data_IF_333819122303
#
_entry.id   IF_333819122303
#
_cell.length_a   1.000
_cell.length_b   1.000
_cell.length_c   1.000
_cell.angle_alpha   90.00
_cell.angle_beta   90.00
_cell.angle_gamma   90.00
#
_symmetry.space_group_name_H-M   'P 1'
#
loop_
_entity.id
_entity.type
_entity.pdbx_description
1 polymer ?
#
# COMPACT_ATOMS: atom_id res chain seq x y z
N UNK A 1 47.92 -58.49 9.44
CA UNK A 1 49.05 -57.96 9.81
C UNK A 1 47.95 -56.92 9.61
N UNK A 2 48.20 -55.68 10.74
CA UNK A 2 47.94 -54.26 11.01
C UNK A 2 49.44 -53.82 11.21
N UNK A 3 49.46 -52.68 10.68
CA UNK A 3 49.57 -51.39 11.78
C UNK A 3 48.82 -50.26 11.78
N UNK A 4 48.14 -50.02 12.16
CA UNK A 4 48.33 -48.24 13.09
C UNK A 4 48.04 -46.76 12.50
N UNK A 5 46.78 -46.39 12.20
CA UNK A 5 46.59 -45.46 13.08
C UNK A 5 46.97 -43.43 12.69
N UNK A 6 46.67 -42.34 12.58
CA UNK A 6 46.77 -41.94 12.62
C UNK A 6 45.02 -40.84 12.73
N UNK A 7 44.82 -40.12 14.04
CA UNK A 7 43.51 -39.71 14.00
C UNK A 7 44.08 -37.96 13.55
N UNK A 8 43.22 -36.98 13.25
CA UNK A 8 42.90 -35.66 12.90
C UNK A 8 41.29 -35.08 13.17
N UNK A 9 41.29 -34.78 14.59
CA UNK A 9 40.26 -33.94 15.15
C UNK A 9 40.87 -32.51 14.69
N UNK A 10 40.21 -31.51 14.72
CA UNK A 10 38.67 -30.96 14.68
C UNK A 10 37.89 -29.87 14.08
N UNK A 11 37.09 -29.26 14.60
CA UNK A 11 36.05 -28.99 15.48
C UNK A 11 34.37 -29.20 14.78
N UNK A 12 33.59 -29.84 15.96
CA UNK A 12 32.12 -29.62 16.23
C UNK A 12 31.14 -28.99 15.14
N UNK A 13 30.39 -29.10 14.39
CA UNK A 13 29.22 -28.92 13.98
C UNK A 13 28.42 -28.80 15.01
N UNK A 14 28.14 -27.32 15.45
CA UNK A 14 27.01 -26.96 16.26
C UNK A 14 25.86 -27.30 15.94
N UNK A 15 25.22 -27.94 16.88
CA UNK A 15 23.50 -28.10 16.57
C UNK A 15 23.01 -27.07 17.34
N UNK A 16 22.29 -26.25 16.49
CA UNK A 16 21.96 -25.09 17.60
C UNK A 16 19.74 -25.26 18.21
N UNK A 17 20.15 -26.69 18.99
CA UNK A 17 18.62 -27.01 19.45
C UNK A 17 18.33 -25.22 20.34
N UNK A 18 17.05 -24.78 20.10
CA UNK A 18 16.82 -24.11 21.02
C UNK A 18 15.23 -23.73 20.42
N UNK A 19 14.85 -24.50 21.65
CA UNK A 19 13.44 -24.10 22.34
C UNK A 19 13.10 -22.98 22.55
N UNK A 20 12.51 -21.78 22.24
CA UNK A 20 11.92 -21.03 22.72
C UNK A 20 10.50 -20.45 22.57
N UNK A 21 9.90 -20.80 23.80
CA UNK A 21 8.17 -20.96 24.24
C UNK A 21 7.72 -19.63 23.12
N UNK A 22 6.55 -20.00 23.10
CA UNK A 22 5.49 -18.95 22.04
C UNK A 22 4.66 -18.09 22.59
N UNK A 23 4.77 -17.19 21.89
CA UNK A 23 3.76 -15.64 22.10
C UNK A 23 4.66 -14.83 22.01
N UNK A 24 3.95 -14.18 20.69
CA UNK A 24 4.01 -13.16 19.58
C UNK A 24 3.41 -13.12 18.70
N UNK A 25 2.79 -13.89 17.77
CA UNK A 25 2.03 -13.82 16.27
C UNK A 25 0.81 -13.82 16.65
N UNK A 26 -0.28 -14.27 18.00
CA UNK A 26 -1.29 -13.79 18.55
C UNK A 26 -1.71 -12.50 18.36
N UNK A 27 -1.20 -11.67 18.73
CA UNK A 27 -0.92 -10.42 19.05
C UNK A 27 -1.26 -8.81 17.92
N UNK A 28 -0.89 -9.46 16.68
CA UNK A 28 -0.94 -8.62 15.50
C UNK A 28 -2.45 -8.81 15.05
N UNK A 29 -2.68 -9.98 14.81
CA UNK A 29 -3.66 -10.52 13.90
C UNK A 29 -5.23 -9.70 14.41
N UNK A 30 -5.29 -9.66 16.23
CA UNK A 30 -6.35 -9.33 16.94
C UNK A 30 -6.42 -8.08 16.61
N UNK A 31 -5.42 -6.90 16.48
CA UNK A 31 -5.56 -5.59 16.30
C UNK A 31 -5.95 -5.21 14.59
N UNK A 32 -5.42 -6.19 13.50
CA UNK A 32 -6.11 -5.75 12.66
C UNK A 32 -7.93 -6.16 12.22
N UNK A 33 -7.93 -7.17 13.20
CA UNK A 33 -9.69 -7.62 13.00
C UNK A 33 -10.33 -6.77 13.67
N UNK A 34 -10.20 -5.80 14.65
CA UNK A 34 -10.76 -4.78 15.43
C UNK A 34 -11.23 -3.79 14.52
N UNK A 35 -10.46 -2.90 13.68
CA UNK A 35 -10.63 -2.15 12.59
C UNK A 35 -11.84 -2.43 11.63
N UNK A 36 -11.89 -4.04 11.55
CA UNK A 36 -13.07 -4.31 10.08
C UNK A 36 -14.69 -4.74 10.96
N UNK A 37 -14.96 -4.34 11.94
CA UNK A 37 -16.07 -4.89 12.26
C UNK A 37 -17.21 -3.34 12.72
N UNK A 38 -16.86 -2.17 12.74
CA UNK A 38 -17.56 -0.97 13.94
C UNK A 38 -17.60 0.32 12.47
N UNK A 39 -18.09 0.23 11.04
CA UNK A 39 -18.47 0.87 10.28
C UNK A 39 -19.87 0.55 9.65
N UNK A 40 -21.09 0.76 10.82
CA UNK A 40 -22.39 1.42 10.32
C UNK A 40 -22.36 2.66 9.66
N UNK A 41 -22.53 3.09 8.55
CA UNK A 41 -22.97 4.29 7.92
C UNK A 41 -23.88 5.39 8.70
N UNK A 42 -24.33 4.70 9.55
CA UNK A 42 -25.08 5.48 10.80
C UNK A 42 -25.48 6.79 11.79
N UNK A 43 -23.73 7.11 12.23
CA UNK A 43 -23.33 7.46 12.98
C UNK A 43 -23.19 9.12 12.31
N UNK A 44 -22.21 9.67 11.00
CA UNK A 44 -21.93 10.58 10.12
C UNK A 44 -23.22 11.65 10.52
N UNK A 45 -24.27 11.12 10.06
CA UNK A 45 -25.82 12.01 9.57
C UNK A 45 -26.23 12.02 11.19
N UNK A 46 -26.18 11.41 11.99
CA UNK A 46 -26.61 11.58 13.29
C UNK A 46 -25.83 12.81 14.06
N UNK A 47 -24.51 12.99 13.79
CA UNK A 47 -23.66 14.25 14.30
C UNK A 47 -24.14 15.34 14.05
N UNK A 48 -24.93 15.66 12.63
CA UNK A 48 -25.26 16.97 11.82
C UNK A 48 -26.52 17.34 12.92
N UNK A 49 -27.34 16.75 12.96
CA UNK A 49 -28.66 17.41 13.57
C UNK A 49 -28.52 17.37 15.37
N UNK A 50 -27.72 17.34 15.93
CA UNK A 50 -27.94 17.17 17.45
C UNK A 50 -26.24 18.30 18.14
N UNK A 51 -26.54 19.86 17.84
CA UNK A 51 -25.37 20.04 18.94
C UNK A 51 -26.59 21.76 19.54
N UNK A 52 -26.67 21.92 20.67
CA UNK A 52 -26.65 23.24 21.14
C UNK A 52 -25.67 23.79 22.10
N UNK A 53 -25.67 25.17 22.12
CA UNK A 53 -24.88 26.21 23.02
C UNK A 53 -24.12 25.63 24.12
N UNK A 54 -22.55 26.06 24.18
CA UNK A 54 -22.73 27.43 25.74
C UNK A 54 -21.38 28.46 24.82
N UNK A 55 -21.44 29.86 24.86
CA UNK A 55 -20.13 30.68 24.22
C UNK A 55 -19.31 30.77 25.07
N UNK A 56 -17.96 31.30 24.65
CA UNK A 56 -16.61 32.20 24.87
C UNK A 56 -15.81 33.08 24.00
N UNK A 57 -16.00 34.37 24.34
CA UNK A 57 -15.86 35.69 23.27
C UNK A 57 -14.32 35.26 23.31
N UNK A 58 -13.68 35.90 22.16
CA UNK A 58 -12.08 36.14 21.81
C UNK A 58 -11.37 36.31 20.14
N UNK A 59 -11.10 37.66 19.94
CA UNK A 59 -10.52 38.44 18.98
C UNK A 59 -9.95 37.14 18.10
N UNK A 60 -10.08 37.12 17.01
CA UNK A 60 -9.41 36.37 15.74
C UNK A 60 -9.95 37.46 14.69
N UNK A 61 -8.07 37.05 13.81
CA UNK A 61 -8.08 38.07 12.80
C UNK A 61 -9.57 37.81 11.57
N UNK A 62 -10.03 38.33 11.05
CA UNK A 62 -11.60 38.08 10.52
C UNK A 62 -10.88 37.58 9.01
N UNK A 63 -10.88 36.55 8.92
CA UNK A 63 -10.65 35.66 7.60
C UNK A 63 -12.03 35.78 7.02
N UNK A 64 -12.93 35.75 6.28
CA UNK A 64 -14.41 35.34 6.36
C UNK A 64 -14.55 33.77 6.03
N UNK A 65 -15.57 33.57 6.75
CA UNK A 65 -15.71 31.78 6.62
C UNK A 65 -15.85 31.10 5.58
N UNK A 66 -16.03 31.65 4.60
CA UNK A 66 -15.76 31.38 3.17
C UNK A 66 -14.76 30.65 2.76
N UNK A 67 -13.52 32.22 2.95
CA UNK A 67 -12.07 31.77 2.61
C UNK A 67 -11.55 30.64 3.25
N UNK A 68 -12.32 30.03 4.64
CA UNK A 68 -11.61 28.91 5.39
C UNK A 68 -12.00 27.82 4.89
N UNK A 69 -13.17 27.73 4.31
CA UNK A 69 -13.67 26.26 3.82
C UNK A 69 -13.14 26.10 2.39
N UNK A 70 -12.97 26.93 1.52
CA UNK A 70 -12.19 27.03 0.24
C UNK A 70 -10.93 26.60 0.14
N UNK A 71 -9.89 27.39 1.80
CA UNK A 71 -8.60 26.72 1.85
C UNK A 71 -8.44 25.40 2.23
N UNK A 72 -9.44 24.68 3.12
CA UNK A 72 -9.57 23.46 4.15
C UNK A 72 -9.42 22.44 2.77
N UNK A 73 -10.58 22.91 1.75
CA UNK A 73 -11.11 21.82 0.47
C UNK A 73 -9.86 22.20 -0.46
N UNK A 74 -9.35 23.41 -1.18
CA UNK A 74 -7.59 23.16 -1.44
C UNK A 74 -6.45 22.10 -1.06
N UNK A 75 -6.46 22.43 -0.09
CA UNK A 75 -5.10 22.00 0.64
C UNK A 75 -5.59 20.71 0.89
N UNK A 76 -7.18 20.18 0.94
CA UNK A 76 -7.69 18.25 1.18
C UNK A 76 -7.01 18.48 -0.68
N UNK A 77 -7.56 18.38 -1.61
CA UNK A 77 -7.36 18.08 -2.65
C UNK A 77 -5.82 18.13 -3.39
N UNK A 78 -5.16 18.98 -2.66
CA UNK A 78 -3.51 19.07 -2.77
C UNK A 78 -3.13 17.80 -2.42
N UNK A 79 -3.71 17.31 -0.92
CA UNK A 79 -3.16 16.27 -0.40
C UNK A 79 -3.78 14.93 -1.28
N UNK A 80 -5.04 15.11 -1.82
CA UNK A 80 -5.11 13.93 -2.96
C UNK A 80 -4.29 13.69 -3.86
N UNK A 81 -4.07 15.37 -4.57
CA UNK A 81 -2.80 14.97 -5.53
C UNK A 81 -1.38 14.11 -5.34
N UNK A 82 -1.11 14.30 -4.04
CA UNK A 82 0.43 13.75 -2.83
C UNK A 82 -0.72 12.22 -3.65
N UNK A 83 -1.51 11.55 -3.18
CA UNK A 83 -1.47 10.56 -3.16
C UNK A 83 -1.76 10.02 -4.44
N UNK A 84 -2.34 10.26 -5.70
CA UNK A 84 -1.95 10.14 -7.00
C UNK A 84 -0.42 10.00 -7.51
N UNK A 85 0.21 11.00 -7.24
CA UNK A 85 1.87 11.03 -7.30
C UNK A 85 2.23 9.68 -6.36
N UNK A 86 2.11 9.16 -5.31
CA UNK A 86 2.36 7.91 -4.91
C UNK A 86 1.91 6.92 -5.70
N UNK A 87 0.13 6.88 -6.04
CA UNK A 87 -0.18 5.81 -6.64
C UNK A 87 0.66 5.20 -8.10
N UNK A 88 1.13 6.46 -8.65
CA UNK A 88 2.29 6.02 -9.92
C UNK A 88 3.33 5.46 -9.60
N UNK A 89 3.86 5.75 -8.40
CA UNK A 89 5.26 4.98 -8.10
C UNK A 89 5.01 3.89 -7.50
N UNK A 90 3.93 3.59 -6.57
CA UNK A 90 3.48 2.21 -6.59
C UNK A 90 3.51 1.30 -7.73
N UNK A 91 2.91 1.44 -8.88
CA UNK A 91 2.94 1.31 -9.75
C UNK A 91 4.02 0.56 -10.33
N UNK A 92 4.74 1.75 -10.64
CA UNK A 92 6.62 1.19 -11.05
C UNK A 92 6.85 0.16 -10.49
N UNK A 93 6.84 0.25 -8.91
CA UNK A 93 7.74 -0.69 -8.14
C UNK A 93 6.72 -1.75 -8.60
N UNK A 94 5.48 -2.16 -8.50
CA UNK A 94 4.76 -3.40 -8.29
C UNK A 94 5.09 -4.12 -9.29
N UNK A 95 5.39 -3.60 -10.55
CA UNK A 95 5.70 -3.52 -12.15
C UNK A 95 7.31 -4.21 -12.02
N UNK A 96 7.95 -3.65 -11.13
CA UNK A 96 9.33 -3.21 -11.55
C UNK A 96 9.62 -4.87 -10.98
N UNK A 97 8.98 -5.08 -9.57
CA UNK A 97 8.82 -6.21 -8.80
C UNK A 97 8.47 -7.64 -10.14
N UNK A 98 7.44 -7.41 -10.13
CA UNK A 98 7.04 -8.64 -11.32
C UNK A 98 7.56 -8.81 -12.30
N UNK A 99 8.33 -8.03 -13.10
CA UNK A 99 9.30 -8.34 -13.57
C UNK A 99 10.50 -9.17 -13.57
N UNK A 100 11.07 -8.54 -12.55
CA UNK A 100 12.09 -9.23 -11.58
C UNK A 100 11.65 -10.41 -11.05
N UNK A 101 10.38 -10.93 -10.91
CA UNK A 101 10.06 -12.10 -10.91
C UNK A 101 10.12 -12.99 -11.44
N UNK A 102 9.54 -13.01 -13.03
CA UNK A 102 9.68 -13.13 -14.00
C UNK A 102 10.67 -14.11 -14.90
N UNK A 103 11.98 -13.36 -14.56
CA UNK A 103 13.18 -13.45 -14.56
C UNK A 103 14.09 -14.65 -13.94
N UNK A 104 13.31 -14.56 -12.32
CA UNK A 104 14.15 -15.31 -11.21
C UNK A 104 13.63 -16.73 -11.88
N UNK A 105 12.00 -17.00 -12.18
CA UNK A 105 11.07 -17.51 -12.36
C UNK A 105 11.30 -18.94 -13.71
N UNK A 106 12.53 -18.41 -14.12
CA UNK A 106 12.84 -18.75 -16.03
C UNK A 106 12.64 -20.26 -16.00
N UNK A 107 12.20 -21.07 -16.32
CA UNK A 107 12.32 -22.46 -16.29
C UNK A 107 13.48 -23.42 -17.07
N UNK A 108 13.47 -24.56 -16.39
CA UNK A 108 14.74 -25.15 -16.71
C UNK A 108 14.61 -25.12 -18.26
N UNK A 109 16.26 -25.96 -18.87
CA UNK A 109 16.29 -25.95 -20.09
C UNK A 109 15.64 -27.14 -20.88
N UNK A 110 14.45 -27.10 -21.52
CA UNK A 110 13.56 -27.33 -22.18
C UNK A 110 14.08 -28.30 -23.14
N UNK A 111 13.91 -29.42 -22.49
CA UNK A 111 14.24 -31.45 -22.98
C UNK A 111 13.42 -31.89 -24.37
N UNK A 112 12.38 -31.41 -24.53
CA UNK A 112 11.39 -31.88 -25.82
C UNK A 112 12.35 -31.85 -27.33
N UNK A 113 13.90 -31.40 -27.04
CA UNK A 113 14.20 -31.31 -28.62
C UNK A 113 15.22 -32.06 -28.26
N UNK A 114 15.09 -33.57 -29.07
CA UNK A 114 16.00 -34.85 -29.16
C UNK A 114 17.17 -34.59 -29.80
N UNK A 115 17.70 -33.01 -30.00
CA UNK A 115 19.07 -32.61 -30.15
C UNK A 115 19.89 -32.04 -28.81
N UNK A 116 19.10 -31.47 -27.80
CA UNK A 116 19.40 -31.03 -26.66
C UNK A 116 19.74 -32.02 -25.40
N UNK A 117 17.99 -33.52 -25.69
CA UNK A 117 18.06 -34.04 -24.80
C UNK A 117 19.70 -35.59 -24.91
N UNK A 118 20.12 -35.35 -26.16
CA UNK A 118 21.25 -36.42 -26.25
C UNK A 118 22.73 -35.37 -26.06
N UNK A 119 22.51 -33.97 -25.93
CA UNK A 119 23.61 -33.45 -25.44
C UNK A 119 23.68 -33.61 -24.03
N UNK A 120 23.07 -33.62 -23.75
CA UNK A 120 22.67 -33.56 -21.81
C UNK A 120 23.10 -35.17 -21.48
N UNK A 121 22.62 -36.57 -22.51
CA UNK A 121 23.25 -37.37 -21.99
C UNK A 121 24.10 -38.06 -21.79
N UNK A 122 24.88 -36.62 -23.25
CA UNK A 122 26.49 -37.53 -24.07
C UNK A 122 27.57 -36.87 -22.55
N UNK A 123 27.01 -35.62 -22.02
CA UNK A 123 27.98 -34.84 -20.93
C UNK A 123 27.97 -35.27 -19.78
N UNK A 124 26.36 -36.22 -19.15
CA UNK A 124 26.00 -36.80 -18.47
C UNK A 124 26.74 -36.63 -16.81
N UNK A 125 26.60 -35.29 -16.17
CA UNK A 125 28.08 -34.77 -15.10
C UNK A 125 26.80 -34.05 -14.63
N UNK A 126 27.42 -33.46 -12.85
CA UNK A 126 26.87 -33.10 -11.62
C UNK A 126 26.41 -31.48 -12.37
N UNK A 127 27.80 -30.79 -13.07
CA UNK A 127 27.38 -29.72 -13.65
C UNK A 127 26.47 -29.02 -14.85
N UNK A 128 26.37 -29.86 -15.54
CA UNK A 128 25.69 -29.88 -16.93
C UNK A 128 23.78 -30.03 -16.70
N UNK A 129 24.00 -31.27 -15.20
CA UNK A 129 22.43 -31.19 -15.00
C UNK A 129 22.27 -29.97 -13.99
N UNK A 130 22.91 -29.29 -13.07
CA UNK A 130 22.65 -28.19 -12.64
C UNK A 130 22.40 -26.83 -13.49
N UNK A 131 22.79 -26.80 -14.62
CA UNK A 131 22.68 -25.15 -15.57
C UNK A 131 21.73 -25.70 -16.45
N UNK A 132 20.77 -27.35 -16.75
CA UNK A 132 19.99 -27.42 -16.98
C UNK A 132 18.89 -27.64 -16.50
N UNK A 133 18.79 -27.91 -14.71
CA UNK A 133 17.63 -27.32 -13.75
C UNK A 133 17.68 -25.47 -13.67
N UNK A 134 18.77 -25.09 -13.50
CA UNK A 134 18.88 -23.24 -12.82
C UNK A 134 17.86 -22.83 -14.29
N UNK A 135 17.96 -23.27 -15.06
CA UNK A 135 17.45 -22.56 -16.71
C UNK A 135 18.56 -21.65 -16.91
N UNK A 136 18.77 -20.89 -17.63
CA UNK A 136 19.91 -19.70 -18.46
C UNK A 136 19.83 -18.92 -17.36
N UNK A 137 19.84 -18.97 -15.85
CA UNK A 137 19.95 -18.16 -15.14
C UNK A 137 21.45 -17.93 -14.86
N UNK A 138 22.23 -16.73 -15.08
CA UNK A 138 23.54 -16.81 -14.77
C UNK A 138 23.64 -16.06 -13.13
N UNK A 139 24.22 -16.50 -12.64
CA UNK A 139 24.81 -16.57 -11.04
C UNK A 139 24.73 -14.98 -10.66
N UNK A 140 25.58 -14.27 -11.55
CA UNK A 140 25.63 -12.98 -11.12
C UNK A 140 24.33 -11.87 -11.16
N UNK A 141 23.64 -12.14 -12.82
CA UNK A 141 21.88 -11.39 -13.17
C UNK A 141 21.15 -12.30 -11.85
N UNK A 142 21.31 -13.23 -11.10
CA UNK A 142 20.57 -13.98 -10.15
C UNK A 142 20.48 -12.73 -8.98
N UNK A 143 21.54 -12.77 -8.26
CA UNK A 143 22.19 -11.69 -7.56
C UNK A 143 21.70 -10.46 -7.49
N UNK A 144 21.83 -9.75 -9.04
CA UNK A 144 21.40 -8.52 -8.75
C UNK A 144 20.07 -8.58 -9.15
N UNK A 145 19.22 -9.47 -9.66
CA UNK A 145 17.77 -9.45 -9.51
C UNK A 145 17.15 -9.88 -8.31
N UNK A 146 17.80 -10.51 -7.71
CA UNK A 146 17.21 -10.92 -6.16
C UNK A 146 16.89 -9.14 -5.21
N UNK A 147 18.53 -8.77 -5.06
CA UNK A 147 18.64 -7.11 -4.96
C UNK A 147 17.91 -6.14 -5.66
N UNK A 148 17.92 -5.96 -6.86
CA UNK A 148 16.40 -5.40 -7.42
C UNK A 148 15.01 -5.76 -6.60
N UNK A 149 14.75 -7.18 -6.76
CA UNK A 149 13.15 -7.94 -5.74
C UNK A 149 13.30 -6.95 -4.55
N UNK A 150 13.94 -7.34 -3.86
CA UNK A 150 14.59 -6.89 -2.45
C UNK A 150 14.02 -5.21 -2.17
N UNK A 151 14.90 -4.17 -3.40
CA UNK A 151 14.56 -2.72 -3.50
C UNK A 151 13.50 -2.45 -3.99
N UNK A 152 12.43 -2.97 -4.64
CA UNK A 152 10.76 -3.06 -5.04
C UNK A 152 10.00 -3.19 -3.63
N UNK A 153 10.71 -4.38 -3.19
CA UNK A 153 9.55 -4.51 -1.84
C UNK A 153 9.67 -3.74 -0.54
N UNK A 154 11.22 -3.07 -0.27
CA UNK A 154 11.45 -2.01 0.58
C UNK A 154 11.04 -0.71 0.43
N UNK A 155 10.84 -0.26 -1.20
CA UNK A 155 10.07 0.90 -1.64
C UNK A 155 8.58 0.72 -1.60
N UNK A 156 8.01 -0.66 -2.21
CA UNK A 156 6.28 -0.96 -1.57
C UNK A 156 5.94 -0.27 -0.37
N UNK A 157 6.75 -1.20 1.04
CA UNK A 157 6.63 -0.71 2.08
C UNK A 157 6.88 0.84 2.39
N UNK A 158 7.73 1.53 1.90
CA UNK A 158 7.74 2.97 1.83
C UNK A 158 6.53 3.25 1.72
N UNK A 159 6.47 3.17 0.40
CA UNK A 159 4.92 3.81 -0.23
C UNK A 159 3.80 3.64 0.83
N UNK A 160 3.82 2.38 0.99
CA UNK A 160 2.57 2.11 1.86
C UNK A 160 2.49 2.80 3.59
N UNK A 161 3.58 3.01 4.11
CA UNK A 161 3.84 4.25 5.23
C UNK A 161 3.92 5.58 4.47
N UNK A 162 3.87 6.28 3.62
CA UNK A 162 3.92 7.34 2.73
C UNK A 162 2.29 7.72 2.60
N UNK A 163 1.68 6.76 1.89
CA UNK A 163 0.29 6.78 1.79
C UNK A 163 -0.68 7.24 3.06
N UNK A 164 -0.11 6.47 4.14
CA UNK A 164 -0.78 6.06 5.15
C UNK A 164 -0.81 7.30 5.84
N UNK A 165 0.65 8.07 5.50
CA UNK A 165 0.77 9.50 6.20
C UNK A 165 -0.41 10.52 5.45
N UNK A 166 -0.58 10.62 4.13
CA UNK A 166 -0.91 11.63 3.56
C UNK A 166 -2.72 10.87 4.03
N UNK A 167 -3.37 9.96 4.19
CA UNK A 167 -4.73 9.15 4.23
C UNK A 167 -4.94 9.82 5.57
N UNK A 168 -4.06 9.99 6.44
CA UNK A 168 -4.52 10.53 7.65
C UNK A 168 -4.28 12.23 8.32
N UNK A 169 -3.40 13.08 6.74
CA UNK A 169 -3.95 14.01 6.73
C UNK A 169 -5.25 14.38 6.11
N UNK A 170 -5.75 13.52 4.71
CA UNK A 170 -6.69 14.07 4.31
C UNK A 170 -8.26 13.59 5.73
N UNK A 171 -7.76 12.86 6.64
CA UNK A 171 -8.50 12.18 7.13
C UNK A 171 -9.01 13.91 8.58
N UNK A 172 -7.76 14.28 9.11
CA UNK A 172 -7.44 15.30 9.83
C UNK A 172 -8.28 16.63 9.09
N UNK A 173 -8.09 17.35 7.85
CA UNK A 173 -8.55 18.09 7.24
C UNK A 173 -10.34 17.99 7.06
N UNK A 174 -11.05 16.78 6.75
CA UNK A 174 -12.35 16.22 7.40
C UNK A 174 -12.76 16.37 8.39
N UNK A 175 -11.90 15.96 9.84
CA UNK A 175 -12.77 16.71 10.66
C UNK A 175 -12.23 17.80 11.21
N UNK A 176 -11.12 18.87 10.85
CA UNK A 176 -11.57 20.09 11.11
C UNK A 176 -12.68 20.84 10.00
N UNK A 177 -13.49 19.93 9.50
CA UNK A 177 -14.77 20.95 9.18
C UNK A 177 -15.68 20.20 10.07
N UNK A 178 -15.75 19.56 10.84
CA UNK A 178 -16.50 19.00 11.76
C UNK A 178 -16.40 20.13 13.23
N UNK A 179 -15.39 20.67 13.37
CA UNK A 179 -14.96 21.78 14.54
C UNK A 179 -15.21 22.93 14.10
N UNK A 180 -15.60 23.73 15.41
CA UNK A 180 -15.55 25.62 15.18
C UNK A 180 -16.17 26.22 14.05
N UNK A 181 -17.56 25.37 13.58
CA UNK A 181 -18.33 26.71 13.01
C UNK A 181 -19.85 26.68 13.98
N UNK A 182 -19.81 28.05 14.50
CA UNK A 182 -20.65 28.45 15.25
C UNK A 182 -22.16 28.55 14.49
N UNK A 183 -23.17 28.42 14.75
CA UNK A 183 -24.41 28.61 14.24
C UNK A 183 -25.19 29.76 13.66
N UNK A 184 -24.33 31.14 14.19
CA UNK A 184 -24.85 32.60 13.96
C UNK A 184 -24.18 33.17 12.75
N UNK A 185 -24.54 32.84 11.42
CA UNK A 185 -23.80 33.98 10.32
C UNK A 185 -25.06 35.00 10.34
N UNK A 186 -24.63 35.93 11.24
CA UNK A 186 -25.41 37.37 10.96
C UNK A 186 -25.30 38.07 9.98
N UNK A 187 -26.95 38.11 9.44
CA UNK A 187 -26.07 38.22 7.79
C UNK A 187 -26.28 40.15 7.47
N UNK A 188 -24.85 41.19 7.69
CA UNK A 188 -24.50 42.26 6.95
C UNK A 188 -24.57 41.79 5.46
N UNK A 189 -25.34 42.05 4.82
CA UNK A 189 -25.68 42.55 3.70
C UNK A 189 -24.26 41.82 2.42
N UNK A 190 -24.66 41.49 1.02
CA UNK A 190 -23.35 40.99 0.08
C UNK A 190 -23.75 39.68 -0.47
N UNK A 191 -23.26 38.84 -0.17
CA UNK A 191 -23.10 37.56 -0.64
C UNK A 191 -23.16 36.50 -0.14
N UNK A 192 -23.90 35.70 0.14
CA UNK A 192 -23.84 34.47 1.06
C UNK A 192 -23.68 33.53 0.31
N UNK A 193 -22.72 32.42 1.58
CA UNK A 193 -22.20 31.15 1.37
C UNK A 193 -23.49 30.65 1.95
N UNK A 194 -24.33 30.12 1.60
CA UNK A 194 -25.45 28.83 2.30
C UNK A 194 -24.83 27.82 3.46
N UNK A 195 -25.19 27.42 3.93
CA UNK A 195 -25.17 26.21 5.08
C UNK A 195 -25.13 24.69 4.11
N UNK A 196 -25.77 25.07 2.62
CA UNK A 196 -25.79 24.09 1.63
C UNK A 196 -24.06 23.66 1.15
N UNK A 197 -23.80 24.80 0.64
CA UNK A 197 -22.71 24.63 -0.12
C UNK A 197 -21.29 24.53 0.93
N UNK A 198 -21.54 24.36 2.02
CA UNK A 198 -20.70 24.45 3.52
C UNK A 198 -20.66 22.62 3.41
N UNK A 199 -21.79 21.90 3.60
CA UNK A 199 -22.20 20.45 3.46
C UNK A 199 -22.05 20.09 2.09
N UNK A 200 -21.79 20.60 0.89
CA UNK A 200 -21.39 20.36 -0.32
C UNK A 200 -20.36 20.05 -0.56
N UNK A 201 -19.36 21.45 0.15
CA UNK A 201 -17.66 21.05 -0.14
C UNK A 201 -17.21 19.27 1.20
N UNK A 202 -17.71 19.42 2.56
CA UNK A 202 -17.71 18.33 3.50
C UNK A 202 -17.97 17.32 3.32
N UNK A 203 -19.31 17.12 2.09
CA UNK A 203 -19.98 15.79 1.42
C UNK A 203 -18.84 15.50 0.20
N UNK A 204 -18.41 16.52 -0.54
CA UNK A 204 -17.34 15.75 -1.80
C UNK A 204 -15.78 15.32 -1.16
N UNK A 205 -15.48 16.08 -0.39
CA UNK A 205 -14.40 15.61 0.95
C UNK A 205 -14.76 14.11 1.38
N UNK A 206 -15.97 14.06 1.78
CA UNK A 206 -16.27 12.79 2.66
C UNK A 206 -16.28 11.71 1.45
N UNK A 207 -16.96 11.89 0.60
CA UNK A 207 -16.85 11.11 -1.24
C UNK A 207 -15.31 10.34 -1.33
N UNK A 208 -14.90 11.68 -1.86
CA UNK A 208 -12.93 11.62 -2.48
C UNK A 208 -12.10 10.73 -0.98
N UNK A 209 -12.14 11.46 0.25
CA UNK A 209 -11.95 10.12 1.23
C UNK A 209 -11.69 8.91 1.39
N UNK A 210 -13.25 8.80 1.15
CA UNK A 210 -13.97 7.26 1.29
C UNK A 210 -13.41 6.73 0.01
N UNK A 211 -12.91 7.26 -1.02
CA UNK A 211 -12.18 6.25 -2.06
C UNK A 211 -10.92 5.97 -2.27
N UNK A 212 -10.55 6.85 -1.25
CA UNK A 212 -8.62 6.83 -1.10
C UNK A 212 -8.06 6.06 -0.30
N UNK A 213 -9.37 6.12 0.78
CA UNK A 213 -9.19 5.09 2.05
C UNK A 213 -9.24 3.48 1.52
N UNK A 214 -10.23 3.35 0.87
CA UNK A 214 -10.27 2.25 0.05
C UNK A 214 -9.37 1.88 -0.58
N UNK A 215 -8.53 2.35 -1.85
CA UNK A 215 -8.01 2.55 -2.44
C UNK A 215 -6.56 1.97 -1.84
N UNK A 216 -6.26 3.00 -0.89
CA UNK A 216 -5.11 2.62 0.33
C UNK A 216 -4.97 1.12 0.92
N UNK A 217 -6.48 0.62 1.60
CA UNK A 217 -6.33 -0.27 2.58
C UNK A 217 -6.44 -1.43 1.13
N UNK A 218 -6.75 -1.40 -0.04
CA UNK A 218 -6.40 -2.93 -1.19
C UNK A 218 -4.84 -2.10 -1.59
N UNK A 219 -4.27 -1.64 -1.55
CA UNK A 219 -2.62 -1.55 -1.75
C UNK A 219 -1.79 -2.23 -0.48
N UNK A 220 -2.60 -1.92 0.90
CA UNK A 220 -1.50 -2.82 1.83
C UNK A 220 -2.06 -4.08 1.83
N UNK A 221 -3.12 -4.30 1.57
CA UNK A 221 -3.41 -5.97 1.33
C UNK A 221 -2.90 -6.71 0.06
N UNK A 222 -2.26 -5.58 -0.91
CA UNK A 222 -1.51 -6.30 -2.26
C UNK A 222 -0.07 -6.52 -1.38
N UNK A 223 0.42 -5.17 -0.83
CA UNK A 223 1.72 -5.30 -0.55
C UNK A 223 2.21 -6.57 0.38
N UNK A 224 1.11 -6.30 1.79
CA UNK A 224 1.54 -7.66 3.06
C UNK A 224 1.32 -8.78 1.77
N UNK A 225 0.67 -9.20 0.74
CA UNK A 225 0.67 -10.36 0.11
C UNK A 225 1.62 -10.58 -0.85
N UNK A 226 2.64 -9.51 -0.74
CA UNK A 226 4.21 -10.00 -1.52
C UNK A 226 5.35 -10.81 -0.85
N UNK A 227 4.73 -12.22 0.04
CA UNK A 227 5.19 -13.01 0.08
C UNK A 227 6.51 -13.60 -0.84
N UNK A 228 7.10 -14.19 -0.17
CA UNK A 228 8.18 -15.56 -0.99
C UNK A 228 7.30 -16.60 -1.69
N UNK A 229 6.20 -16.56 -0.67
CA UNK A 229 5.07 -17.77 -1.59
C UNK A 229 4.53 -16.96 -2.82
N UNK A 230 4.22 -16.00 -2.79
CA UNK A 230 3.62 -15.05 -4.14
C UNK A 230 4.39 -15.06 -5.43
N UNK A 231 6.25 -15.63 -5.22
CA UNK A 231 6.46 -16.30 -6.10
C UNK A 231 6.17 -17.57 -6.84
N UNK A 232 5.29 -18.49 -6.43
CA UNK A 232 4.69 -19.19 -6.92
C UNK A 232 3.26 -19.48 -7.66
N UNK A 233 2.68 -18.51 -6.91
CA UNK A 233 1.24 -18.71 -6.76
C UNK A 233 0.48 -18.25 -8.55
N UNK A 234 0.79 -17.17 -9.24
CA UNK A 234 0.61 -16.36 -10.58
C UNK A 234 -0.74 -15.54 -9.90
N UNK A 235 -0.88 -15.22 -8.73
CA UNK A 235 -1.87 -13.87 -8.79
C UNK A 235 -0.77 -12.19 -8.57
N UNK A 236 0.32 -12.51 -8.40
CA UNK A 236 0.87 -11.27 -8.97
C UNK A 236 0.23 -10.14 -10.16
N UNK A 237 0.13 -11.30 -11.09
CA UNK A 237 -0.50 -10.07 -12.39
C UNK A 237 -1.84 -9.44 -11.81
N UNK A 238 -2.83 -10.53 -11.42
CA UNK A 238 -3.77 -10.16 -10.82
C UNK A 238 -3.69 -9.30 -9.94
N UNK A 239 -2.78 -9.13 -9.01
CA UNK A 239 -2.75 -7.81 -8.71
C UNK A 239 -2.02 -6.26 -8.74
N UNK A 240 -1.16 -6.67 -9.84
CA UNK A 240 -0.84 -5.44 -11.10
C UNK A 240 -2.06 -5.26 -11.89
N UNK A 241 -2.81 -5.62 -12.10
CA UNK A 241 -4.12 -5.23 -12.86
C UNK A 241 -5.00 -4.62 -11.96
N UNK A 242 -5.26 -4.95 -10.33
CA UNK A 242 -5.99 -4.41 -9.98
C UNK A 242 -5.98 -2.80 -9.38
N UNK A 243 -4.58 -3.00 -8.88
CA UNK A 243 -3.69 -1.74 -8.59
C UNK A 243 -3.58 -0.73 -9.66
N UNK A 244 -3.83 -1.52 -10.80
CA UNK A 244 -3.59 -0.26 -11.96
C UNK A 244 -4.98 0.12 -12.48
N UNK A 245 -6.25 -0.96 -12.10
CA UNK A 245 -7.81 -0.22 -12.51
C UNK A 245 -8.22 0.35 -11.52
N UNK A 246 -7.46 0.60 -10.23
CA UNK A 246 -8.39 1.27 -8.78
C UNK A 246 -9.77 1.18 -8.95
N UNK A 247 -10.24 -0.12 -8.74
CA UNK A 247 -11.70 -0.15 -8.17
C UNK A 247 -12.42 0.49 -7.32
N UNK A 248 -11.85 1.42 -6.25
CA UNK A 248 -12.57 2.00 -5.33
C UNK A 248 -12.43 3.46 -5.41
N UNK A 249 -12.06 3.96 -7.05
CA UNK A 249 -11.69 5.41 -7.20
C UNK A 249 -12.75 5.53 -8.43
N UNK A 250 -13.82 6.93 -8.14
CA UNK A 250 -14.86 7.23 -9.43
C UNK A 250 -14.36 8.06 -9.85
N UNK A 251 -14.00 8.09 -11.25
CA UNK A 251 -13.75 9.17 -12.12
C UNK A 251 -14.24 10.39 -12.34
N UNK A 252 -15.53 9.93 -12.08
CA UNK A 252 -16.21 11.01 -12.53
C UNK A 252 -17.01 12.26 -11.39
N UNK A 253 -16.59 11.01 -9.71
CA UNK A 253 -16.62 11.96 -8.64
C UNK A 253 -15.06 12.88 -8.51
N UNK A 254 -14.11 11.99 -8.84
CA UNK A 254 -13.13 12.72 -8.76
C UNK A 254 -12.68 14.16 -9.74
N UNK A 255 -13.25 13.64 -10.97
CA UNK A 255 -13.19 15.25 -11.69
C UNK A 255 -13.84 16.23 -11.52
N UNK A 256 -15.51 15.91 -10.80
CA UNK A 256 -16.15 16.71 -9.77
C UNK A 256 -15.67 17.94 -8.81
N UNK A 257 -14.83 16.93 -7.78
CA UNK A 257 -13.91 17.61 -7.22
C UNK A 257 -12.56 18.18 -7.33
N UNK A 258 -12.07 17.91 -8.39
CA UNK A 258 -11.01 18.80 -9.37
C UNK A 258 -11.56 19.80 -9.63
N UNK A 259 -12.82 19.74 -10.28
CA UNK A 259 -13.90 21.23 -11.23
C UNK A 259 -13.92 22.13 -9.83
N UNK A 260 -14.43 21.91 -8.65
CA UNK A 260 -15.02 22.85 -7.18
C UNK A 260 -13.37 23.34 -6.82
N UNK A 261 -11.85 23.15 -7.46
CA UNK A 261 -10.56 23.90 -6.83
C UNK A 261 -10.42 24.77 -8.19
N UNK A 262 -11.09 25.07 -9.44
CA UNK A 262 -10.84 25.66 -10.73
C UNK A 262 -11.09 27.10 -10.72
#
# INVERSE_FOLDING_TARGET
>A
MEPKGKDRNYPGVRVCGGTTEGGGTLQMERNEAECLQSYNFSPLISCLMRFECTMQDGEYRDIEPKDKIIKIYSEFMTRVAQFEELMSTGCTLLIGFQQTLEFLRQPSINKTSKLVERIIKAHDSRRILSYVESGYVNCHNCVQNVSKLHKCHLGLEDHIDRAKIVVNELKGLLDDLSCDSDPVFTLSDGEKITKLEVADFAAMMAFVYSMVRQDYAMQVRIVSSLSYESLLSGELETYCKIWSLRPFVDDDIMHKAWELVS
#
